data_IF_179660613047
#
_entry.id   IF_179660613047
#
_cell.length_a   1.000
_cell.length_b   1.000
_cell.length_c   1.000
_cell.angle_alpha   90.00
_cell.angle_beta   90.00
_cell.angle_gamma   90.00
#
_symmetry.space_group_name_H-M   'P 1'
#
loop_
_entity.id
_entity.type
_entity.pdbx_description
1 polymer ?
#
# COMPACT_ATOMS: atom_id res chain seq x y z
N UNK A 1 -25.54 19.20 -7.16
CA UNK A 1 -25.25 18.55 -5.80
C UNK A 1 -26.49 19.05 -5.02
N UNK A 2 -27.20 17.78 -4.76
CA UNK A 2 -28.21 17.88 -3.80
C UNK A 2 -27.83 17.84 -2.52
N UNK A 3 -28.26 18.07 -1.23
CA UNK A 3 -28.12 18.06 -0.01
C UNK A 3 -27.50 16.77 0.71
N UNK A 4 -28.21 15.37 0.59
CA UNK A 4 -27.86 13.89 0.58
C UNK A 4 -26.55 13.68 0.00
N UNK A 5 -26.31 14.07 -1.07
CA UNK A 5 -24.77 13.74 -1.68
C UNK A 5 -23.69 14.50 -0.96
N UNK A 6 -24.27 15.85 -0.93
CA UNK A 6 -23.25 16.60 0.13
C UNK A 6 -22.81 16.20 1.81
N UNK A 7 -23.98 15.69 2.41
CA UNK A 7 -23.26 14.30 3.50
C UNK A 7 -22.84 13.71 3.09
N UNK A 8 -23.36 12.45 2.11
CA UNK A 8 -22.36 11.44 2.06
C UNK A 8 -21.12 11.41 1.66
N UNK A 9 -20.85 12.59 0.82
CA UNK A 9 -19.31 13.32 0.28
C UNK A 9 -18.78 13.59 1.24
N UNK A 10 -18.87 14.58 2.60
CA UNK A 10 -18.23 14.84 3.76
C UNK A 10 -18.29 13.35 4.75
N UNK A 11 -19.08 12.41 5.00
CA UNK A 11 -18.40 11.36 5.79
C UNK A 11 -17.62 10.59 5.05
N UNK A 12 -17.73 10.40 3.50
CA UNK A 12 -16.98 9.65 2.54
C UNK A 12 -15.33 10.32 2.88
N UNK A 13 -15.26 11.46 2.86
CA UNK A 13 -14.29 12.49 2.81
C UNK A 13 -13.11 11.89 4.09
N UNK A 14 -14.03 12.08 5.21
CA UNK A 14 -13.74 11.87 6.13
C UNK A 14 -12.87 10.19 6.52
N UNK A 15 -13.96 9.27 6.49
CA UNK A 15 -13.85 7.73 5.89
C UNK A 15 -12.01 7.99 4.79
N UNK A 16 -12.03 8.11 3.76
CA UNK A 16 -11.22 8.53 3.06
C UNK A 16 -9.52 9.17 3.97
N UNK A 17 -9.74 10.17 4.35
CA UNK A 17 -8.47 10.64 5.15
C UNK A 17 -8.55 9.56 6.07
N UNK A 18 -9.14 8.36 6.73
CA UNK A 18 -8.47 7.77 7.45
C UNK A 18 -7.94 6.81 7.00
N UNK A 19 -8.13 6.30 5.46
CA UNK A 19 -7.88 5.16 4.54
C UNK A 19 -6.26 5.47 4.04
N UNK A 20 -6.35 7.12 3.97
CA UNK A 20 -4.77 7.63 4.04
C UNK A 20 -4.13 6.98 4.75
N UNK A 21 -4.47 7.31 6.67
CA UNK A 21 -3.69 7.39 7.69
C UNK A 21 -3.36 5.51 7.34
N UNK A 22 -4.28 4.60 7.41
CA UNK A 22 -4.23 3.36 7.19
C UNK A 22 -2.83 3.01 6.68
N UNK A 23 -2.92 3.43 5.24
CA UNK A 23 -2.06 3.03 4.16
C UNK A 23 -0.87 3.66 5.19
N UNK A 24 -0.13 4.63 5.14
CA UNK A 24 1.17 4.88 6.17
C UNK A 24 1.39 3.69 7.40
N UNK A 25 0.21 2.74 7.57
CA UNK A 25 0.70 1.90 8.42
C UNK A 25 1.25 0.25 7.60
N UNK A 26 0.98 0.17 6.31
CA UNK A 26 1.26 -0.75 5.29
C UNK A 26 0.17 -1.81 5.16
N UNK A 27 -1.44 -1.05 5.46
CA UNK A 27 -2.60 -1.57 5.30
C UNK A 27 -2.74 -1.25 3.89
N UNK A 28 -4.47 -2.18 3.37
CA UNK A 28 -4.70 -1.58 2.20
C UNK A 28 -5.74 -0.48 1.91
N UNK A 29 -5.34 0.86 2.23
CA UNK A 29 -6.13 2.06 2.73
C UNK A 29 -6.58 2.59 1.09
N UNK A 30 -5.57 2.06 0.01
CA UNK A 30 -6.03 2.51 -0.93
C UNK A 30 -7.42 1.87 -1.94
N UNK A 31 -7.48 0.62 -1.62
CA UNK A 31 -8.64 -0.50 -2.01
C UNK A 31 -9.98 0.30 -1.11
N UNK A 32 -9.50 0.24 0.05
CA UNK A 32 -10.73 0.99 1.09
C UNK A 32 -11.48 2.15 0.42
N UNK A 33 -10.38 2.89 0.12
CA UNK A 33 -11.02 4.10 -0.40
C UNK A 33 -11.80 3.37 -1.59
N UNK A 34 -10.95 2.95 -2.59
CA UNK A 34 -11.48 2.42 -4.41
C UNK A 34 -13.34 1.42 -3.72
N UNK A 35 -13.08 0.94 -2.80
CA UNK A 35 -14.36 0.15 -2.49
C UNK A 35 -15.35 1.28 -1.65
N UNK A 36 -14.88 1.78 -1.23
CA UNK A 36 -16.03 2.50 -0.85
C UNK A 36 -16.50 3.99 -1.95
N UNK A 37 -15.79 4.14 -2.67
CA UNK A 37 -16.30 4.71 -3.73
C UNK A 37 -17.20 4.43 -4.56
N UNK A 38 -16.67 3.11 -4.94
CA UNK A 38 -17.68 2.25 -5.61
C UNK A 38 -18.92 2.21 -5.36
N UNK A 39 -19.01 1.72 -3.92
CA UNK A 39 -20.38 1.26 -3.34
C UNK A 39 -21.13 2.66 -3.18
N UNK A 40 -20.40 3.83 -3.14
CA UNK A 40 -21.07 5.18 -3.04
C UNK A 40 -21.79 5.38 -4.55
N UNK A 41 -21.06 5.29 -5.74
CA UNK A 41 -21.72 5.28 -7.06
C UNK A 41 -22.42 3.83 -7.35
N UNK A 42 -22.47 2.84 -6.64
CA UNK A 42 -23.49 1.62 -7.15
C UNK A 42 -24.66 2.21 -6.52
N UNK A 43 -25.00 2.74 -5.61
CA UNK A 43 -26.29 2.72 -4.65
C UNK A 43 -26.32 4.48 -4.76
N UNK A 44 -26.08 5.26 -5.74
CA UNK A 44 -26.49 6.57 -6.13
C UNK A 44 -27.65 6.46 -6.83
N UNK A 45 -28.16 5.85 -7.06
CA UNK A 45 -29.25 5.76 -7.35
C UNK A 45 -30.90 5.65 -6.72
N UNK A 46 -30.28 5.46 -5.25
CA UNK A 46 -31.46 5.25 -4.22
C UNK A 46 -31.33 6.58 -3.49
N UNK A 47 -31.16 7.40 -3.92
CA UNK A 47 -31.16 9.05 -3.48
C UNK A 47 -30.79 10.04 -4.32
N UNK A 48 -30.66 9.81 -5.61
CA UNK A 48 -30.11 10.54 -6.94
C UNK A 48 -29.88 9.95 -8.30
N UNK A 49 -30.41 10.87 -9.50
CA UNK A 49 -29.90 9.88 -10.07
C UNK A 49 -28.59 10.95 -10.98
N UNK A 50 -28.09 11.89 -10.68
CA UNK A 50 -26.91 12.18 -10.56
C UNK A 50 -25.33 11.69 -9.95
N UNK A 51 -25.02 11.29 -10.27
CA UNK A 51 -23.77 10.67 -9.85
C UNK A 51 -22.54 11.37 -9.43
N UNK A 52 -22.62 11.37 -8.10
CA UNK A 52 -21.15 11.94 -7.16
C UNK A 52 -20.12 11.83 -7.74
N UNK A 53 -19.32 10.82 -8.19
CA UNK A 53 -18.47 10.54 -9.24
C UNK A 53 -18.87 9.65 -10.59
N UNK A 54 -17.75 10.36 -11.61
CA UNK A 54 -17.99 9.39 -13.06
C UNK A 54 -16.74 8.63 -12.92
N UNK A 55 -17.51 6.96 -13.93
CA UNK A 55 -16.42 6.80 -14.06
C UNK A 55 -15.11 6.41 -14.04
N UNK A 56 -14.85 7.50 -14.89
CA UNK A 56 -13.69 8.18 -14.95
C UNK A 56 -12.76 8.18 -13.75
N UNK A 57 -13.41 8.95 -12.92
CA UNK A 57 -12.65 8.90 -11.54
C UNK A 57 -12.14 8.00 -10.59
N UNK A 58 -13.96 7.15 -10.91
CA UNK A 58 -13.35 5.67 -10.39
C UNK A 58 -12.14 4.87 -11.19
N UNK A 59 -12.01 4.47 -12.27
CA UNK A 59 -11.10 4.37 -12.80
C UNK A 59 -9.57 4.77 -12.59
N UNK A 60 -9.38 6.01 -12.88
CA UNK A 60 -8.24 6.92 -12.13
C UNK A 60 -7.74 6.20 -10.60
N UNK A 61 -8.65 6.46 -9.66
CA UNK A 61 -8.39 6.14 -8.34
C UNK A 61 -8.21 4.62 -8.55
N UNK A 62 -8.60 3.33 -8.86
CA UNK A 62 -8.32 2.16 -9.08
C UNK A 62 -7.23 1.80 -9.59
N UNK A 63 -6.76 2.44 -10.89
CA UNK A 63 -5.62 2.87 -11.31
C UNK A 63 -3.97 3.08 -10.58
N UNK A 64 -4.52 4.37 -9.99
CA UNK A 64 -3.27 5.05 -8.95
C UNK A 64 -3.13 3.77 -7.95
N UNK A 65 -4.13 2.96 -7.21
CA UNK A 65 -4.39 2.04 -5.62
C UNK A 65 -3.36 0.76 -6.73
N UNK A 66 -3.71 0.54 -8.10
CA UNK A 66 -2.78 -0.79 -8.33
C UNK A 66 -1.29 -0.64 -8.44
N UNK A 67 -0.89 0.80 -9.38
CA UNK A 67 0.28 1.71 -8.95
C UNK A 67 0.78 1.43 -7.80
N UNK A 68 -0.11 2.40 -6.73
CA UNK A 68 0.73 2.60 -5.18
C UNK A 68 0.86 1.00 -4.38
N UNK A 69 0.46 -0.04 -5.27
CA UNK A 69 0.58 -1.52 -4.60
C UNK A 69 1.64 -1.94 -5.31
N UNK A 70 1.78 -1.61 -6.37
CA UNK A 70 3.24 -2.80 -7.18
C UNK A 70 4.44 -1.15 -6.65
N UNK A 71 4.16 -0.17 -6.75
CA UNK A 71 5.22 0.82 -6.24
C UNK A 71 5.86 0.49 -4.71
N UNK A 72 4.80 -0.33 -4.03
CA UNK A 72 5.00 -0.51 -2.29
C UNK A 72 6.00 -2.18 -2.49
N UNK A 73 5.25 -2.74 -3.07
CA UNK A 73 5.71 -4.13 -2.93
C UNK A 73 7.39 -4.35 -3.66
N UNK A 74 7.27 -3.40 -5.24
CA UNK A 74 8.52 -3.63 -5.62
C UNK A 74 9.70 -3.02 -4.92
N UNK A 75 9.57 -2.32 -4.16
CA UNK A 75 10.21 -0.78 -3.44
C UNK A 75 11.01 -1.90 -2.48
N UNK A 76 10.70 -3.36 -1.79
CA UNK A 76 11.35 -3.73 -0.68
C UNK A 76 12.16 -4.64 -1.94
N UNK A 77 12.39 -5.14 -2.88
CA UNK A 77 12.88 -5.98 -3.98
C UNK A 77 13.82 -5.10 -4.22
N UNK A 78 13.80 -4.03 -4.77
CA UNK A 78 14.70 -2.96 -5.66
C UNK A 78 15.46 -2.34 -4.59
N UNK A 79 15.27 -2.43 -3.04
CA UNK A 79 16.33 -1.74 -2.09
C UNK A 79 16.88 -2.99 -1.96
N UNK A 80 16.74 -4.32 -1.58
CA UNK A 80 17.33 -5.33 -1.71
C UNK A 80 18.37 -5.33 -2.79
N UNK A 81 18.38 -4.88 -4.01
CA UNK A 81 18.82 -5.05 -5.48
C UNK A 81 20.45 -3.55 -5.05
N UNK A 82 19.37 -2.70 -4.50
CA UNK A 82 20.59 -1.52 -4.22
C UNK A 82 21.43 -1.89 -3.03
N UNK A 83 21.03 -2.67 -2.22
CA UNK A 83 21.76 -3.08 -1.31
C UNK A 83 23.07 -4.18 -1.95
N UNK A 84 22.90 -4.81 -3.05
CA UNK A 84 24.12 -5.33 -4.23
C UNK A 84 23.04 -7.02 -3.76
N UNK A 85 21.60 -7.12 -3.88
CA UNK A 85 21.01 -8.10 -3.61
C UNK A 85 21.37 -9.09 -4.91
N UNK A 86 20.94 -10.42 -5.25
CA UNK A 86 20.65 -11.07 -5.99
C UNK A 86 19.06 -11.05 -6.50
N UNK A 87 18.85 -12.01 -7.61
CA UNK A 87 17.15 -12.05 -8.01
C UNK A 87 16.58 -12.48 -6.85
N UNK A 88 17.19 -13.73 -6.11
CA UNK A 88 16.76 -14.63 -5.03
C UNK A 88 16.51 -13.40 -3.56
N UNK A 89 17.60 -12.65 -3.25
CA UNK A 89 17.01 -11.76 -2.76
C UNK A 89 16.17 -10.52 -2.54
N UNK A 90 15.79 -10.29 -3.88
CA UNK A 90 14.94 -9.58 -4.47
C UNK A 90 13.21 -10.31 -4.26
N UNK A 91 13.26 -11.37 -4.62
CA UNK A 91 11.98 -12.00 -4.50
C UNK A 91 12.09 -12.49 -3.25
N UNK A 92 12.99 -12.46 -2.58
CA UNK A 92 12.46 -13.54 -0.78
C UNK A 92 11.97 -11.88 -0.18
N UNK A 93 12.77 -10.47 -0.21
CA UNK A 93 12.21 -9.62 0.20
C UNK A 93 10.78 -9.41 0.05
N UNK A 94 10.65 -9.55 -1.13
CA UNK A 94 8.65 -9.05 -1.60
C UNK A 94 7.70 -9.85 -0.70
N UNK A 95 8.32 -11.58 -0.99
CA UNK A 95 7.35 -12.89 -0.23
C UNK A 95 7.62 -12.96 1.37
N UNK A 96 8.67 -12.41 1.63
CA UNK A 96 9.05 -12.15 2.82
C UNK A 96 8.35 -10.85 3.93
N UNK A 97 8.00 -9.91 3.15
CA UNK A 97 7.28 -8.98 3.56
C UNK A 97 6.00 -9.04 3.56
N UNK A 98 5.62 -9.91 2.53
CA UNK A 98 4.01 -10.50 2.93
C UNK A 98 3.75 -10.93 3.50
N UNK A 99 4.39 -12.62 4.02
CA UNK A 99 4.26 -13.25 4.38
C UNK A 99 4.90 -12.45 6.27
N UNK A 100 5.46 -11.90 6.44
CA UNK A 100 6.20 -11.17 7.75
C UNK A 100 4.66 -9.91 8.24
N UNK A 101 4.01 -9.50 7.37
CA UNK A 101 2.95 -8.65 7.29
C UNK A 101 1.72 -9.09 8.11
N UNK A 102 1.81 -10.16 7.27
CA UNK A 102 0.35 -10.88 8.00
C UNK A 102 0.26 -11.77 9.27
N UNK A 103 1.29 -12.40 9.13
CA UNK A 103 1.99 -12.93 10.78
C UNK A 103 1.98 -12.20 11.53
N UNK A 104 2.31 -11.40 11.63
CA UNK A 104 2.69 -10.23 12.67
C UNK A 104 1.86 -9.39 13.07
N UNK A 105 0.80 -9.24 12.04
CA UNK A 105 -0.66 -8.66 12.35
C UNK A 105 -1.33 -9.07 13.47
N UNK A 106 -1.28 -10.62 13.70
CA UNK A 106 -1.99 -11.36 14.46
C UNK A 106 -1.25 -11.87 15.52
N UNK A 107 -0.14 -11.88 15.31
CA UNK A 107 0.78 -12.19 16.58
C UNK A 107 0.76 -10.93 17.84
N UNK A 108 1.47 -9.18 16.94
CA UNK A 108 1.33 -8.90 17.87
C UNK A 108 0.21 -7.49 18.08
N UNK A 109 -0.41 -7.66 19.49
CA UNK A 109 -1.83 -7.66 20.07
C UNK A 109 -2.05 -5.99 20.04
N UNK A 110 -1.37 -5.36 18.68
CA UNK A 110 -1.38 -4.15 18.12
C UNK A 110 -1.41 -3.74 16.43
N UNK A 111 -2.68 -4.39 15.98
CA UNK A 111 -2.80 -4.74 14.99
C UNK A 111 -1.74 -4.17 13.62
N UNK A 112 -1.66 -2.23 13.88
CA UNK A 112 -1.23 -1.56 13.09
C UNK A 112 -0.17 -1.63 13.10
N UNK A 113 0.61 -1.62 14.02
CA UNK A 113 2.10 -1.79 14.24
C UNK A 113 2.95 -3.36 14.17
N UNK A 114 1.94 -4.97 14.40
CA UNK A 114 1.69 -5.91 13.69
C UNK A 114 2.28 -6.35 12.06
N UNK A 115 1.37 -5.29 11.31
CA UNK A 115 1.89 -5.04 10.17
C UNK A 115 2.90 -4.86 9.61
N UNK A 116 2.97 -3.04 10.34
CA UNK A 116 4.52 -2.50 9.55
C UNK A 116 5.35 -3.23 10.38
N UNK A 117 5.69 -3.73 10.95
CA UNK A 117 6.90 -4.24 11.89
C UNK A 117 7.22 -5.54 11.17
N UNK A 118 6.05 -6.38 11.08
CA UNK A 118 5.97 -7.45 9.99
C UNK A 118 6.41 -7.50 8.71
N UNK A 119 6.08 -6.20 7.95
CA UNK A 119 6.41 -6.50 6.66
C UNK A 119 8.12 -5.65 6.56
N UNK A 120 8.69 -5.03 7.43
CA UNK A 120 9.76 -4.33 7.01
C UNK A 120 10.95 -5.46 7.53
N UNK A 121 10.33 -6.38 9.34
CA UNK A 121 11.30 -7.64 9.21
C UNK A 121 11.10 -8.62 7.86
N UNK A 122 10.23 -8.99 8.05
CA UNK A 122 9.66 -9.89 6.67
C UNK A 122 10.63 -9.59 5.32
N UNK A 123 10.83 -8.28 4.91
CA UNK A 123 11.46 -7.61 3.70
C UNK A 123 12.73 -8.44 4.52
N UNK A 124 13.57 -7.96 5.91
CA UNK A 124 14.97 -8.10 5.98
C UNK A 124 15.26 -9.57 5.96
N UNK A 125 14.24 -10.06 6.95
CA UNK A 125 14.78 -11.58 6.91
C UNK A 125 14.57 -12.48 5.21
N UNK A 126 13.64 -12.26 4.54
CA UNK A 126 13.28 -12.79 3.70
C UNK A 126 14.38 -12.49 1.92
N UNK A 127 14.75 -11.58 2.27
CA UNK A 127 15.81 -11.06 1.34
C UNK A 127 17.34 -11.86 1.90
N UNK A 128 17.61 -11.88 3.13
CA UNK A 128 19.00 -12.83 3.61
C UNK A 128 18.53 -14.41 3.41
N UNK A 129 17.47 -14.99 3.75
CA UNK A 129 17.38 -16.55 2.89
C UNK A 129 17.42 -16.51 1.33
N UNK A 130 16.71 -15.44 1.38
CA UNK A 130 17.07 -15.16 -0.53
C UNK A 130 18.38 -15.39 -1.19
N UNK A 131 19.31 -14.32 -0.44
CA UNK A 131 20.32 -14.60 -0.85
C UNK A 131 21.31 -15.80 -0.32
N UNK A 132 21.11 -16.37 0.66
CA UNK A 132 21.44 -17.29 1.01
C UNK A 132 21.57 -18.54 0.73
N UNK A 133 20.12 -18.99 -0.22
CA UNK A 133 19.69 -19.63 -1.24
C UNK A 133 20.32 -19.32 -2.52
N UNK A 134 21.35 -18.63 -2.68
CA UNK A 134 22.16 -18.45 -4.14
C UNK A 134 23.56 -19.41 -3.93
N UNK A 135 23.93 -19.52 -4.99
CA UNK A 135 24.77 -20.74 -5.35
C UNK A 135 26.00 -20.24 -4.81
N UNK A 136 26.28 -19.29 -4.83
CA UNK A 136 27.52 -18.31 -4.41
C UNK A 136 27.45 -17.74 -3.38
N UNK A 137 27.83 -17.99 -1.82
CA UNK A 137 27.38 -17.33 -0.83
C UNK A 137 28.17 -15.62 -0.70
N UNK A 138 27.29 -14.85 -0.82
CA UNK A 138 28.12 -14.00 -0.63
C UNK A 138 28.39 -13.47 0.56
N UNK A 139 29.35 -12.64 1.00
CA UNK A 139 30.14 -12.02 2.22
C UNK A 139 29.32 -11.95 3.15
N UNK A 140 28.97 -12.13 4.43
CA UNK A 140 28.58 -11.37 5.91
C UNK A 140 27.75 -10.47 5.62
N UNK A 141 29.02 -8.69 4.99
CA UNK A 141 29.01 -7.86 4.67
C UNK A 141 27.74 -7.47 3.33
N UNK A 142 27.53 -8.23 2.71
CA UNK A 142 26.77 -7.94 1.24
C UNK A 142 25.19 -8.54 1.97
N UNK A 143 25.33 -9.66 2.33
CA UNK A 143 23.84 -10.09 3.13
C UNK A 143 23.63 -9.05 3.74
N UNK A 144 24.22 -8.94 4.80
CA UNK A 144 23.64 -7.44 5.56
C UNK A 144 23.22 -5.98 4.39
N UNK A 145 23.81 -5.71 4.07
CA UNK A 145 23.79 -4.80 3.14
C UNK A 145 22.28 -4.53 2.06
N UNK A 146 22.35 -5.83 1.91
CA UNK A 146 21.02 -6.62 0.59
C UNK A 146 19.76 -6.37 1.76
N UNK A 147 19.49 -6.66 3.02
CA UNK A 147 18.66 -7.47 3.83
C UNK A 147 18.36 -5.74 4.31
N UNK A 148 18.85 -5.05 4.83
CA UNK A 148 18.92 -3.67 5.63
C UNK A 148 18.11 -2.70 3.85
N UNK A 149 18.83 -2.86 3.02
CA UNK A 149 18.09 -2.18 2.20
C UNK A 149 16.90 -2.83 1.47
N UNK A 150 16.86 -3.91 1.54
CA UNK A 150 14.96 -4.71 1.65
C UNK A 150 14.37 -3.97 2.63
N UNK A 151 14.64 -3.57 3.98
CA UNK A 151 14.00 -3.21 5.07
C UNK A 151 13.62 -2.01 4.48
N UNK A 152 14.48 -0.72 4.15
CA UNK A 152 14.90 0.19 3.82
C UNK A 152 13.49 0.92 2.71
N UNK A 153 14.06 -0.16 1.39
CA UNK A 153 13.23 -0.58 0.41
C UNK A 153 11.05 -0.66 0.66
N UNK A 154 11.38 -1.59 1.59
CA UNK A 154 10.00 -1.53 1.73
C UNK A 154 9.21 -0.04 2.57
N UNK A 155 10.00 0.72 3.84
CA UNK A 155 9.57 1.83 4.35
C UNK A 155 9.31 2.83 3.44
N UNK A 156 10.27 2.80 2.49
CA UNK A 156 10.13 4.16 0.91
C UNK A 156 8.84 3.33 0.37
N UNK A 157 8.51 2.40 -0.09
CA UNK A 157 7.27 1.71 -0.77
C UNK A 157 5.93 2.19 0.21
N UNK A 158 6.03 2.10 1.29
CA UNK A 158 4.60 2.43 1.95
C UNK A 158 4.58 4.21 2.24
N UNK A 159 5.64 5.10 2.41
CA UNK A 159 5.40 6.38 2.35
C UNK A 159 5.38 6.24 0.79
N UNK A 160 5.76 5.75 -0.54
CA UNK A 160 4.96 6.25 -1.94
C UNK A 160 3.78 6.14 -1.78
N UNK A 161 3.71 4.79 -1.09
CA UNK A 161 1.53 4.12 -1.44
C UNK A 161 0.92 5.44 -0.68
N UNK A 162 1.64 6.08 0.38
CA UNK A 162 0.90 6.49 1.38
C UNK A 162 0.53 8.19 0.43
N UNK A 163 1.68 8.64 -0.48
CA UNK A 163 1.47 9.72 -1.33
C UNK A 163 0.25 9.63 -2.64
N UNK A 164 0.31 8.34 -2.94
CA UNK A 164 -0.68 8.13 -3.88
C UNK A 164 -1.62 8.08 -3.03
N UNK A 165 -1.95 7.24 -2.19
CA UNK A 165 -3.58 7.21 -1.40
C UNK A 165 -4.03 8.80 -1.29
N UNK A 166 -2.73 9.74 -0.55
CA UNK A 166 -3.20 11.22 -0.74
C UNK A 166 -3.45 11.80 -2.03
N UNK A 167 -2.97 11.52 -3.08
CA UNK A 167 -3.43 11.93 -4.69
C UNK A 167 -5.00 11.33 -5.26
N UNK A 168 -5.22 9.87 -4.50
CA UNK A 168 -6.79 9.41 -4.36
C UNK A 168 -7.92 10.33 -3.66
N UNK A 169 -7.08 10.31 -2.50
CA UNK A 169 -7.98 10.82 -1.60
C UNK A 169 -8.12 12.56 -2.32
N UNK A 170 -7.37 13.24 -2.86
CA UNK A 170 -7.80 14.86 -3.75
C UNK A 170 -8.43 14.57 -4.99
N UNK A 171 -8.35 13.25 -5.60
CA UNK A 171 -9.23 13.27 -6.61
C UNK A 171 -10.82 12.67 -6.51
N UNK A 172 -11.08 11.92 -5.38
CA UNK A 172 -12.12 11.86 -4.79
C UNK A 172 -12.62 13.31 -3.90
N UNK A 173 -12.11 13.81 -3.27
CA UNK A 173 -12.37 15.41 -3.43
C UNK A 173 -13.07 16.38 -4.44
N UNK A 174 -12.30 16.15 -5.30
CA UNK A 174 -12.39 17.37 -5.91
C UNK A 174 -13.10 17.11 -6.95
N UNK A 175 -13.14 15.71 -7.64
CA UNK A 175 -13.77 15.76 -9.24
C UNK A 175 -15.58 15.78 -8.52
N UNK A 176 -16.05 15.63 -7.51
CA UNK A 176 -17.82 16.16 -7.59
C UNK A 176 -17.76 17.61 -8.27
N UNK A 177 -16.83 18.46 -7.97
CA UNK A 177 -17.11 19.87 -8.42
C UNK A 177 -17.19 20.21 -9.57
N UNK A 178 -16.12 19.47 -10.58
CA UNK A 178 -15.97 19.79 -11.84
C UNK A 178 -16.59 19.08 -12.89
#
# INVERSE_FOLDING_TARGET
MDWISIVILVFFVLYASICVLITLVGLPGTWLMVGGALIVTLCNPLWNDEPIWGWVSIGIVFGLAVCGEILETLAAGLGAKAGGGTKRGMVGAIVGSMIGAIVCTFFIPIPLAGTLIGAVVGAFIGALLGELSHKDVASKSELAKSAVGAAIGRVLGILGKTGVAAICWCVLLIAPFV
#
